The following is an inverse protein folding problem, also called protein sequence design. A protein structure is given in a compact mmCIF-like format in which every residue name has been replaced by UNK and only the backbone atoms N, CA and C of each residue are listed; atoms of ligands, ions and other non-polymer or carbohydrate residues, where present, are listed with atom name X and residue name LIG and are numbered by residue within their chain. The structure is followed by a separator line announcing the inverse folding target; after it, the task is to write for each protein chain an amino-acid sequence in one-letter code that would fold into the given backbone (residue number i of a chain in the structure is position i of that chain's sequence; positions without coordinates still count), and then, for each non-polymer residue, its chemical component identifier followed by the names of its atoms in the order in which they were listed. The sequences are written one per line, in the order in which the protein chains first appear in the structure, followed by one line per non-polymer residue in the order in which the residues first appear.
data_IF_944213491581
#
_entry.id   IF_944213491581
#
_cell.length_a   1.000
_cell.length_b   1.000
_cell.length_c   1.000
_cell.angle_alpha   90.00
_cell.angle_beta   90.00
_cell.angle_gamma   90.00
#
_symmetry.space_group_name_H-M   'P 1'
#
loop_
_entity.id
_entity.type
_entity.pdbx_description
1 polymer ?
#
# COMPACT_ATOMS: atom_id res chain seq x y z
N UNK A 1 8.55 22.36 -7.72
CA UNK A 1 8.47 20.71 -7.28
C UNK A 1 9.87 20.63 -6.75
N UNK A 2 9.25 19.67 -5.85
CA UNK A 2 10.98 18.77 -5.24
C UNK A 2 11.25 17.59 -5.70
N UNK A 3 12.55 17.67 -6.38
CA UNK A 3 13.04 17.19 -6.82
C UNK A 3 13.91 16.21 -5.16
N UNK A 4 13.52 15.01 -5.79
CA UNK A 4 14.38 13.63 -4.91
C UNK A 4 14.07 13.68 -3.32
N UNK A 5 12.50 13.64 -3.12
CA UNK A 5 12.37 13.63 -1.63
C UNK A 5 11.69 12.42 -1.43
N UNK A 6 12.72 11.89 -0.39
CA UNK A 6 12.22 11.04 0.39
C UNK A 6 11.66 10.94 1.88
N UNK A 7 10.36 10.21 1.83
CA UNK A 7 9.62 10.10 3.26
C UNK A 7 9.38 8.73 3.72
N UNK A 8 9.52 8.87 4.88
CA UNK A 8 10.21 7.21 5.53
C UNK A 8 9.05 6.92 6.95
N UNK A 9 9.14 5.90 7.89
CA UNK A 9 8.87 5.37 8.81
C UNK A 9 8.23 6.38 9.29
N UNK A 10 7.06 6.98 9.00
CA UNK A 10 5.83 7.46 9.31
C UNK A 10 4.54 6.89 9.90
N UNK A 11 3.86 7.84 10.45
CA UNK A 11 2.17 6.85 10.77
C UNK A 11 1.20 8.16 11.38
N UNK A 12 0.67 7.65 9.97
CA UNK A 12 -0.61 8.39 9.65
C UNK A 12 -1.98 8.04 10.10
N UNK A 13 -2.46 8.18 11.05
CA UNK A 13 -3.86 7.29 11.38
C UNK A 13 -5.01 8.27 11.66
N UNK A 14 -5.93 7.66 11.64
CA UNK A 14 -7.18 8.32 11.64
C UNK A 14 -7.46 9.35 10.56
N UNK A 15 -7.48 9.25 9.65
CA UNK A 15 -7.41 10.34 8.61
C UNK A 15 -8.98 10.36 7.83
N UNK A 16 -9.59 11.29 8.21
CA UNK A 16 -10.64 11.28 7.16
C UNK A 16 -10.97 10.87 5.78
N UNK A 17 -10.53 11.96 4.89
CA UNK A 17 -10.03 11.76 3.43
C UNK A 17 -9.01 10.82 2.90
N UNK A 18 -8.45 11.57 2.05
CA UNK A 18 -6.90 10.65 1.48
C UNK A 18 -6.21 10.95 2.27
N UNK A 19 -5.54 9.87 2.58
CA UNK A 19 -4.05 9.86 3.45
C UNK A 19 -2.74 10.52 2.61
N UNK A 20 -2.75 10.01 1.53
CA UNK A 20 -1.34 10.72 1.05
C UNK A 20 -1.90 11.02 -0.67
N UNK A 21 -2.04 12.08 -0.61
CA UNK A 21 -1.72 12.43 -2.46
C UNK A 21 0.18 12.61 -3.18
N UNK A 22 0.11 12.02 -4.20
CA UNK A 22 1.09 12.37 -4.65
C UNK A 22 0.54 13.12 -6.47
N UNK A 23 0.91 14.58 -6.40
CA UNK A 23 0.38 15.21 -7.51
C UNK A 23 1.51 15.79 -8.52
N UNK A 24 2.66 15.58 -8.29
CA UNK A 24 4.10 16.49 -8.92
C UNK A 24 4.82 14.98 -9.52
N UNK A 25 5.33 15.34 -10.62
CA UNK A 25 6.24 14.20 -11.45
C UNK A 25 7.51 14.22 -11.08
N UNK A 26 7.91 14.67 -10.07
CA UNK A 26 9.38 14.53 -9.68
C UNK A 26 9.52 13.36 -8.78
N UNK A 27 10.95 12.44 -9.00
CA UNK A 27 10.91 10.86 -8.22
C UNK A 27 10.86 11.20 -6.67
N UNK A 28 9.41 10.55 -6.13
CA UNK A 28 9.66 10.79 -4.54
C UNK A 28 9.26 8.98 -4.26
N UNK A 29 9.91 9.20 -2.95
CA UNK A 29 9.97 8.27 -2.19
C UNK A 29 8.98 7.35 -0.81
N UNK A 30 8.30 7.12 -0.90
CA UNK A 30 7.44 6.52 0.62
C UNK A 30 7.63 5.29 0.82
N UNK A 31 8.30 5.11 2.01
CA UNK A 31 8.92 3.92 2.57
C UNK A 31 8.71 3.43 3.60
N UNK A 32 8.59 2.64 4.62
CA UNK A 32 7.81 2.01 5.69
C UNK A 32 7.08 2.79 6.60
N UNK A 33 5.96 3.04 6.00
CA UNK A 33 4.86 3.73 7.07
C UNK A 33 3.60 3.46 6.81
N UNK A 34 2.63 3.82 7.60
CA UNK A 34 1.46 3.41 8.51
C UNK A 34 0.45 4.52 7.44
N UNK A 35 -0.69 4.38 6.78
CA UNK A 35 -1.51 5.20 6.25
C UNK A 35 -2.76 4.55 7.10
N UNK A 36 -3.44 4.91 7.63
CA UNK A 36 -4.98 4.50 8.11
C UNK A 36 -6.08 5.78 7.51
N UNK A 37 -6.81 5.39 7.12
CA UNK A 37 -8.11 6.62 6.18
C UNK A 37 -9.25 6.16 6.79
N UNK A 38 -10.51 6.83 6.01
CA UNK A 38 -11.90 6.51 6.14
C UNK A 38 -12.31 6.36 4.55
N UNK A 39 -11.46 7.09 3.89
CA UNK A 39 -12.23 6.86 2.49
C UNK A 39 -10.82 6.95 0.99
N UNK A 40 -9.75 7.02 0.81
CA UNK A 40 -8.50 6.99 0.12
C UNK A 40 -7.30 6.63 0.77
N UNK A 41 -6.66 5.74 1.01
CA UNK A 41 -5.15 5.58 1.32
C UNK A 41 -4.43 5.83 0.61
N UNK A 42 -3.68 6.04 -0.70
CA UNK A 42 -3.21 6.65 -1.28
C UNK A 42 -3.64 6.79 -3.17
N UNK A 43 -3.31 8.42 -2.75
CA UNK A 43 -3.50 8.35 -4.47
C UNK A 43 -2.69 9.46 -5.27
N UNK A 44 -2.00 8.42 -6.47
CA UNK A 44 -0.78 8.87 -7.66
C UNK A 44 -1.17 9.40 -8.59
N UNK A 45 -1.25 10.87 -8.86
CA UNK A 45 -2.14 11.68 -10.05
C UNK A 45 -0.98 11.68 -11.27
N UNK A 46 0.51 11.48 -11.29
CA UNK A 46 1.32 11.74 -12.03
C UNK A 46 2.96 11.37 -11.66
N UNK A 47 3.53 10.74 -10.76
CA UNK A 47 4.70 10.76 -10.05
C UNK A 47 5.51 9.11 -10.69
N UNK A 48 6.55 9.27 -11.22
CA UNK A 48 7.50 8.28 -10.96
C UNK A 48 7.96 8.18 -9.75
N UNK A 49 6.86 7.81 -8.67
CA UNK A 49 6.79 7.27 -7.54
C UNK A 49 7.40 5.74 -7.01
N UNK A 50 8.42 5.84 -5.83
CA UNK A 50 8.77 4.72 -5.26
C UNK A 50 8.29 4.57 -4.11
N UNK A 51 6.97 4.14 -4.07
CA UNK A 51 6.09 3.40 -3.02
C UNK A 51 5.97 2.05 -2.30
N UNK A 52 6.90 1.93 -1.33
CA UNK A 52 7.77 0.55 -0.88
C UNK A 52 7.23 0.19 0.70
N UNK A 53 7.22 -0.79 1.22
CA UNK A 53 7.21 -1.43 2.34
C UNK A 53 5.80 -0.29 3.02
N UNK A 54 4.46 -0.12 2.23
CA UNK A 54 3.62 0.79 3.32
C UNK A 54 2.77 -0.43 4.21
N UNK A 55 2.23 -0.02 4.73
CA UNK A 55 0.91 -1.04 5.46
C UNK A 55 -0.25 0.84 5.35
N UNK A 56 -1.24 0.48 4.32
CA UNK A 56 -2.57 0.94 3.96
C UNK A 56 -3.73 0.19 4.58
N UNK A 57 -4.46 0.86 4.99
CA UNK A 57 -5.79 0.66 5.86
C UNK A 57 -6.91 1.64 5.54
N UNK A 58 -7.55 1.46 4.55
CA UNK A 58 -8.52 2.42 3.65
C UNK A 58 -9.68 1.52 3.19
N UNK A 59 -11.21 1.93 3.21
CA UNK A 59 -11.99 1.19 2.34
C UNK A 59 -11.52 1.42 0.62
N UNK A 60 -10.83 2.43 0.09
CA UNK A 60 -10.40 2.51 -1.29
C UNK A 60 -8.83 2.52 -0.77
N UNK A 61 -7.99 1.69 -1.34
CA UNK A 61 -6.61 1.15 -0.67
C UNK A 61 -5.87 2.62 -1.71
N UNK A 62 -5.58 2.01 -2.50
CA UNK A 62 -4.82 2.71 -3.70
C UNK A 62 -5.03 3.05 -5.19
N UNK A 63 -5.07 4.55 -5.06
CA UNK A 63 -5.60 5.38 -6.30
C UNK A 63 -4.99 5.51 -7.45
N UNK A 64 -4.47 4.86 -8.86
CA UNK A 64 -3.07 5.66 -10.01
C UNK A 64 -3.51 5.81 -11.32
N UNK A 65 -4.03 7.61 -11.08
CA UNK A 65 -4.61 8.14 -11.61
C UNK A 65 -3.62 9.25 -12.26
N UNK A 66 -2.09 8.49 -12.81
CA UNK A 66 -1.31 9.02 -13.54
C UNK A 66 -0.72 8.48 -14.75
N UNK A 67 -0.27 9.07 -15.60
CA UNK A 67 0.32 8.69 -16.86
C UNK A 67 1.59 7.69 -16.43
N UNK A 68 2.27 7.79 -15.47
CA UNK A 68 3.75 7.84 -15.64
C UNK A 68 3.11 6.36 -14.42
N UNK A 69 4.10 5.21 -14.67
CA UNK A 69 3.72 3.93 -13.46
C UNK A 69 5.00 4.20 -11.92
N UNK A 70 4.08 4.29 -11.20
CA UNK A 70 4.93 4.38 -9.73
C UNK A 70 5.17 2.95 -9.55
N UNK A 71 6.15 2.74 -8.97
CA UNK A 71 7.04 1.16 -8.02
C UNK A 71 6.25 0.89 -7.19
N UNK A 72 5.01 0.40 -7.30
CA UNK A 72 4.60 -0.15 -6.12
C UNK A 72 4.60 -1.68 -5.53
N UNK A 73 5.43 -1.82 -4.61
CA UNK A 73 5.66 -2.89 -4.13
C UNK A 73 5.53 -3.46 -2.71
N UNK A 74 6.13 -4.25 -2.19
CA UNK A 74 5.96 -5.01 -0.97
C UNK A 74 5.25 -4.37 0.25
N UNK A 75 4.00 -3.75 -0.48
CA UNK A 75 2.62 -2.97 0.77
C UNK A 75 1.63 -4.31 1.21
N UNK A 76 1.39 -3.87 2.17
CA UNK A 76 0.46 -4.75 2.64
C UNK A 76 -0.84 -3.25 2.62
N UNK A 77 -1.82 -3.76 1.63
CA UNK A 77 -3.03 -3.03 1.54
C UNK A 77 -4.31 -3.53 1.91
N UNK A 78 -5.01 -3.29 3.20
CA UNK A 78 -5.78 -3.59 3.63
C UNK A 78 -7.23 -3.26 3.77
N UNK A 79 -8.40 -3.21 3.84
CA UNK A 79 -9.46 -2.43 4.29
C UNK A 79 -10.59 -3.64 5.23
N UNK A 80 -9.49 -3.09 7.00
CA UNK A 80 -10.20 -3.84 8.00
C UNK A 80 -11.58 -2.62 8.19
N UNK A 81 -11.61 -1.51 7.52
CA UNK A 81 -12.49 -0.76 8.02
C UNK A 81 -14.19 -0.81 7.74
N UNK A 82 -13.99 -1.62 6.53
CA UNK A 82 -15.22 -1.58 5.65
C UNK A 82 -14.85 -3.37 4.83
N UNK A 83 -15.05 -4.44 5.28
CA UNK A 83 -14.21 -5.77 4.69
C UNK A 83 -14.76 -6.12 3.95
N UNK A 84 -14.62 -6.33 2.38
CA UNK A 84 -15.52 -6.75 1.63
C UNK A 84 -16.16 -5.84 0.72
N UNK A 85 -15.56 -4.57 1.03
CA UNK A 85 -16.22 -3.34 -0.14
C UNK A 85 -14.46 -3.21 -0.60
N UNK A 86 -15.27 -1.94 -1.50
CA UNK A 86 -14.04 -1.06 -2.37
C UNK A 86 -13.20 -1.80 -3.29
N UNK A 87 -12.13 -1.31 -3.75
CA UNK A 87 -10.86 -1.70 -4.25
C UNK A 87 -9.51 -1.08 -3.69
N UNK A 88 -8.77 -2.17 -3.58
CA UNK A 88 -7.23 -2.25 -3.26
C UNK A 88 -6.62 -1.68 -4.16
N UNK A 89 -5.75 -1.83 -5.04
CA UNK A 89 -5.25 -0.95 -6.32
C UNK A 89 -6.60 -0.59 -7.31
N UNK A 90 -6.99 0.65 -7.76
CA UNK A 90 -7.47 0.88 -9.17
C UNK A 90 -6.31 1.90 -10.19
N UNK A 91 -6.24 1.28 -10.87
CA UNK A 91 -5.60 2.44 -11.80
C UNK A 91 -6.71 2.62 -13.00
N UNK A 92 -6.51 4.12 -13.49
CA UNK A 92 -7.72 4.62 -14.90
C UNK A 92 -6.94 4.70 -16.12
N UNK A 93 -5.36 4.54 -16.28
CA UNK A 93 -4.70 4.72 -17.62
C UNK A 93 -4.52 3.81 -18.56
N UNK A 94 -3.95 3.07 -17.76
CA UNK A 94 -2.89 2.14 -18.64
C UNK A 94 -2.94 0.56 -18.24
N UNK A 95 -3.57 0.10 -17.48
CA UNK A 95 -3.85 -1.27 -17.19
C UNK A 95 -3.15 -2.28 -17.10
N UNK A 96 -1.64 -1.08 -16.01
CA UNK A 96 -0.26 -1.83 -15.36
C UNK A 96 -0.64 -3.05 -14.69
N UNK A 97 0.67 -3.22 -14.54
CA UNK A 97 0.99 -4.71 -13.33
C UNK A 97 1.49 -4.30 -11.75
N UNK A 98 1.41 -4.05 -10.73
CA UNK A 98 1.90 -3.65 -9.60
C UNK A 98 1.72 -5.45 -8.87
N UNK A 99 3.02 -6.01 -9.06
CA UNK A 99 3.10 -7.31 -8.22
C UNK A 99 3.88 -7.16 -6.64
N UNK A 100 3.66 -8.27 -6.21
CA UNK A 100 3.80 -8.01 -4.79
C UNK A 100 3.87 -7.24 -3.62
N UNK A 101 2.15 -7.18 -4.57
CA UNK A 101 1.79 -6.54 -2.70
C UNK A 101 0.53 -7.17 -2.44
N UNK A 102 0.20 -7.14 -1.20
CA UNK A 102 -0.89 -7.77 0.01
C UNK A 102 -1.61 -7.31 0.12
N UNK A 103 -2.95 -7.80 -1.26
CA UNK A 103 -4.02 -6.60 -0.70
C UNK A 103 -5.24 -7.70 -0.21
N UNK A 104 -5.71 -7.10 0.55
CA UNK A 104 -6.40 -7.67 1.94
C UNK A 104 -7.90 -7.42 2.27
N UNK A 105 -9.09 -8.17 2.53
CA UNK A 105 -10.43 -7.33 2.69
C UNK A 105 -11.37 -6.60 1.85
N UNK A 106 -10.89 -6.34 0.72
CA UNK A 106 -11.50 -5.72 -0.68
C UNK A 106 -12.47 -6.66 -1.05
N UNK A 107 -13.88 -5.96 -1.86
CA UNK A 107 -14.28 -6.41 -2.82
C UNK A 107 -13.71 -7.22 -3.85
N UNK A 108 -12.56 -6.09 -4.40
CA UNK A 108 -12.27 -6.54 -6.14
C UNK A 108 -10.50 -5.56 -5.62
N UNK A 109 -9.48 -6.94 -5.38
CA UNK A 109 -8.36 -6.98 -5.00
C UNK A 109 -7.71 -5.84 -5.99
N UNK A 110 -7.60 -5.97 -7.28
CA UNK A 110 -7.30 -4.73 -8.95
C UNK A 110 -8.33 -4.31 -9.60
N UNK A 111 -8.90 -2.86 -10.14
CA UNK A 111 -9.49 -2.93 -10.54
C UNK A 111 -8.39 -1.63 -12.10
N UNK A 112 -8.91 -2.49 -13.29
CA UNK A 112 -8.20 -1.74 -14.40
C UNK A 112 -6.44 -2.09 -14.23
N UNK A 113 -6.45 -3.24 -13.26
CA UNK A 113 -4.96 -3.11 -13.35
C UNK A 113 -4.82 -4.77 -12.67
N UNK A 114 -3.76 -5.35 -12.78
CA UNK A 114 -2.89 -6.62 -12.10
C UNK A 114 -2.55 -6.78 -11.45
N UNK A 115 -1.67 -8.19 -10.77
CA UNK A 115 -0.45 -8.22 -10.01
C UNK A 115 0.66 -9.24 -10.97
N UNK A 116 0.33 -9.40 -12.22
CA UNK A 116 0.85 -10.35 -12.96
C UNK A 116 2.57 -10.56 -12.92
N UNK A 117 3.15 -11.40 -13.08
CA UNK A 117 4.86 -11.32 -12.23
C UNK A 117 4.61 -11.91 -11.04
N UNK A 118 4.37 -12.06 -10.62
CA UNK A 118 4.17 -12.52 -8.87
C UNK A 118 2.69 -12.98 -8.52
N UNK A 119 3.25 -14.39 -7.26
CA UNK A 119 1.33 -14.98 -6.76
C UNK A 119 1.15 -13.94 -6.52
N UNK A 120 -0.24 -13.68 -6.28
CA UNK A 120 -1.17 -13.12 -5.81
C UNK A 120 -1.22 -13.20 -4.98
N UNK A 121 -1.18 -12.23 -3.15
CA UNK A 121 -1.30 -12.07 -2.22
C UNK A 121 -2.26 -11.33 -1.45
N UNK A 122 -3.27 -12.34 -1.60
CA UNK A 122 -4.74 -11.73 -0.48
C UNK A 122 -4.81 -12.83 0.28
N UNK A 123 -4.10 -12.24 1.56
CA UNK A 123 -3.88 -13.00 2.21
C UNK A 123 -4.20 -11.90 3.68
N UNK A 124 -4.95 -12.98 5.04
CA UNK A 124 -4.92 -11.66 5.96
C UNK A 124 -3.70 -11.87 6.43
N UNK A 125 -3.34 -10.08 6.91
CA UNK A 125 -2.13 -10.00 7.10
C UNK A 125 -1.95 -10.60 8.56
N UNK A 126 -2.32 -10.93 9.60
CA UNK A 126 -2.49 -11.78 10.96
C UNK A 126 -1.74 -10.32 11.82
N UNK A 127 -1.99 -9.02 12.40
CA UNK A 127 -1.73 -7.87 12.70
C UNK A 127 -1.83 -8.39 13.88
N UNK A 128 -1.19 -7.87 15.16
CA UNK A 128 -1.33 -8.26 16.28
C UNK A 128 -2.54 -7.29 17.00
N UNK A 129 -3.21 -6.45 16.31
CA UNK A 129 -4.26 -5.52 16.46
C UNK A 129 -4.44 -5.06 18.14
N UNK A 130 -5.41 -4.82 18.01
CA UNK A 130 -6.03 -3.79 19.80
C UNK A 130 -6.52 -2.69 19.37
N UNK A 131 -6.13 -1.69 20.32
CA UNK A 131 -6.34 -0.48 20.58
C UNK A 131 -5.62 0.64 21.53
N UNK A 132 -4.92 1.36 21.00
CA UNK A 132 -4.48 1.73 19.48
C UNK A 132 -4.16 0.01 17.99
N UNK A 133 -4.49 0.59 17.56
CA UNK A 133 -4.32 -0.90 16.35
C UNK A 133 -2.70 -1.30 15.99
N UNK A 134 -2.29 -2.18 16.23
CA UNK A 134 -1.46 -2.78 15.71
C UNK A 134 -0.69 -3.23 14.50
N UNK A 135 0.02 -2.20 14.09
CA UNK A 135 0.39 -3.19 12.96
C UNK A 135 1.44 -4.15 12.38
N UNK A 136 1.95 -4.27 13.29
CA UNK A 136 3.20 -5.27 13.57
C UNK A 136 2.42 -6.75 13.01
N UNK A 137 2.90 -7.35 12.30
CA UNK A 137 2.49 -8.52 11.94
C UNK A 137 2.65 -9.50 12.81
N UNK A 138 2.37 -11.03 13.42
CA UNK A 138 2.46 -12.01 14.06
C UNK A 138 3.05 -12.73 13.46
N UNK A 139 4.33 -13.49 14.44
CA UNK A 139 5.38 -14.22 14.13
C UNK A 139 5.10 -15.46 12.87
N UNK A 140 3.60 -16.06 12.89
CA UNK A 140 2.98 -16.40 12.16
C UNK A 140 2.95 -16.41 10.89
N UNK A 141 2.42 -15.04 10.72
CA UNK A 141 1.79 -14.23 9.53
C UNK A 141 2.85 -14.88 8.20
N UNK A 142 1.79 -15.32 7.09
CA UNK A 142 2.74 -15.47 6.13
C UNK A 142 3.25 -14.26 5.01
N UNK A 143 3.03 -12.94 5.73
CA UNK A 143 3.67 -11.62 5.20
C UNK A 143 5.17 -11.79 5.70
N UNK A 144 5.51 -12.26 6.63
CA UNK A 144 6.90 -12.25 7.37
C UNK A 144 8.24 -12.64 6.52
N UNK A 145 7.43 -13.40 5.51
CA UNK A 145 8.55 -13.62 4.24
C UNK A 145 8.32 -13.49 3.28
N UNK A 146 7.17 -12.98 2.49
CA UNK A 146 6.56 -12.55 1.63
C UNK A 146 6.97 -11.37 0.45
N UNK A 147 7.62 -10.52 0.76
CA UNK A 147 8.54 -9.25 0.03
C UNK A 147 8.90 -9.85 -0.60
N UNK A 148 9.10 -9.59 -2.08
CA UNK A 148 9.65 -9.06 -3.23
C UNK A 148 11.32 -9.90 -3.33
N UNK A 149 12.12 -9.58 -1.86
CA UNK A 149 13.32 -9.71 -2.00
C UNK A 149 13.42 -10.99 -0.84
N UNK A 150 12.39 -11.36 -0.33
CA UNK A 150 12.78 -12.49 1.24
C UNK A 150 12.30 -11.20 2.33
N UNK A 151 11.65 -11.62 3.12
CA UNK A 151 11.12 -11.17 4.22
C UNK A 151 9.82 -10.31 4.47
N UNK A 152 10.14 -9.36 5.55
CA UNK A 152 8.34 -8.88 5.82
C UNK A 152 7.88 -7.88 5.16
N UNK A 153 6.60 -7.58 4.87
CA UNK A 153 6.01 -6.57 3.80
C UNK A 153 5.54 -5.48 4.90
N UNK A 154 5.12 -4.09 4.02
CA UNK A 154 4.44 -3.13 4.84
C UNK A 154 5.29 -3.01 5.81
N UNK A 155 4.39 -1.88 6.55
CA UNK A 155 5.59 -0.47 7.37
C UNK A 155 6.79 -1.03 8.19
N UNK A 156 7.01 -2.26 8.74
CA UNK A 156 7.71 -2.91 9.58
C UNK A 156 8.80 -3.77 8.63
N UNK A 157 8.66 -3.97 7.14
CA UNK A 157 9.29 -5.29 6.45
C UNK A 157 10.85 -4.88 5.72
N UNK A 158 11.39 -3.56 5.83
CA UNK A 158 12.52 -3.09 5.53
C UNK A 158 13.53 -3.32 6.61
N UNK A 159 13.28 -4.17 7.52
CA UNK A 159 14.32 -4.63 8.27
C UNK A 159 15.47 -3.56 8.95
N UNK A 160 14.81 -2.46 9.27
CA UNK A 160 15.71 -1.34 10.13
C UNK A 160 14.85 -0.60 11.37
N UNK A 161 15.44 -1.35 12.49
CA UNK A 161 14.46 -0.52 13.61
C UNK A 161 15.60 0.51 14.33
#
# INVERSE_FOLDING_TARGET
GNRSFTFSHFDFREILGTGIEISDVASLSLISGIVETKELGVHVKGAVASITFLTVNAPKGVLIDGAEKPNLLDCIIENRTNPGSGVGIEEVIASRSYPFNNIHGYFTATKNCNQSRAPMLNVDPQFFGGTPFNYHLKDGSPLKNASSKGGEMGAYGNGSF
#
